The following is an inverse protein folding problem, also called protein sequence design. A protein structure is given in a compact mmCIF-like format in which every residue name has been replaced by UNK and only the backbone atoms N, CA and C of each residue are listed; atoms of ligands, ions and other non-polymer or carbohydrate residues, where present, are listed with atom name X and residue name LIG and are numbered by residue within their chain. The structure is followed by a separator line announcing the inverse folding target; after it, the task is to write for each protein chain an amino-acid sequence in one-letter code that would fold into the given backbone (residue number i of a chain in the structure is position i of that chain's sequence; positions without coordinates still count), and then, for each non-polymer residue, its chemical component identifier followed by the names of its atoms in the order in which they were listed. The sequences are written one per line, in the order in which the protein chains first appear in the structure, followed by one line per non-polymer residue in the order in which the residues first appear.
data_IF_341452429164
#
_entry.id   IF_341452429164
#
_cell.length_a   1.000
_cell.length_b   1.000
_cell.length_c   1.000
_cell.angle_alpha   90.00
_cell.angle_beta   90.00
_cell.angle_gamma   90.00
#
_symmetry.space_group_name_H-M   'P 1'
#
loop_
_entity.id
_entity.type
_entity.pdbx_description
1 polymer ?
#
# COMPACT_ATOMS: atom_id res chain seq x y z
N UNK A 1 4.50 -15.33 17.73
CA UNK A 1 5.41 -16.39 15.88
C UNK A 1 5.90 -17.72 16.01
N UNK A 2 5.02 -18.67 14.99
CA UNK A 2 4.48 -20.05 14.98
C UNK A 2 6.02 -20.65 14.52
N UNK A 3 6.48 -21.59 15.08
CA UNK A 3 7.28 -22.72 14.21
C UNK A 3 7.49 -22.43 12.42
N UNK A 4 6.17 -22.98 12.29
CA UNK A 4 6.03 -22.81 10.41
C UNK A 4 6.38 -21.62 9.32
N UNK A 5 6.03 -20.44 10.37
CA UNK A 5 6.67 -19.02 9.92
C UNK A 5 8.05 -18.74 10.02
N UNK A 6 8.56 -19.37 11.04
CA UNK A 6 10.17 -19.31 11.38
C UNK A 6 10.91 -20.12 10.09
N UNK A 7 10.14 -21.47 9.75
CA UNK A 7 11.14 -22.10 8.65
C UNK A 7 10.94 -21.84 7.34
N UNK A 8 9.59 -21.11 7.46
CA UNK A 8 9.33 -20.25 6.20
C UNK A 8 10.30 -18.58 6.05
N UNK A 9 10.18 -18.01 6.91
CA UNK A 9 11.09 -17.12 7.07
C UNK A 9 12.61 -16.87 6.37
N UNK A 10 13.24 -18.55 7.24
CA UNK A 10 14.31 -18.88 6.93
C UNK A 10 14.61 -19.48 5.23
N UNK A 11 13.17 -20.36 4.63
CA UNK A 11 13.74 -20.20 3.38
C UNK A 11 13.27 -19.17 2.56
N UNK A 12 13.16 -17.89 2.80
CA UNK A 12 12.66 -17.13 1.87
C UNK A 12 14.51 -16.38 2.13
N UNK A 13 14.94 -15.87 3.02
CA UNK A 13 16.26 -15.90 3.30
C UNK A 13 16.99 -16.64 2.49
N UNK A 14 16.83 -18.36 2.59
CA UNK A 14 17.67 -18.82 1.54
C UNK A 14 17.36 -18.35 0.15
N UNK A 15 16.79 -18.61 -0.26
CA UNK A 15 15.70 -18.08 -1.80
C UNK A 15 16.86 -16.82 -2.14
N UNK A 16 17.03 -15.91 -1.08
CA UNK A 16 17.97 -14.52 -1.52
C UNK A 16 16.51 -13.55 -2.28
N UNK A 17 15.85 -13.69 -1.98
CA UNK A 17 14.89 -12.22 -1.96
C UNK A 17 15.18 -11.22 -2.19
N UNK A 18 15.70 -11.07 -1.03
CA UNK A 18 16.77 -9.67 -0.79
C UNK A 18 17.64 -9.03 -1.70
N UNK A 19 18.05 -9.77 -2.66
CA UNK A 19 18.85 -9.48 -3.53
C UNK A 19 18.65 -8.97 -4.60
N UNK A 20 16.70 -8.92 -4.72
CA UNK A 20 16.58 -8.12 -5.90
C UNK A 20 16.15 -6.31 -5.61
N UNK A 21 16.32 -5.87 -4.38
CA UNK A 21 16.61 -4.64 -3.92
C UNK A 21 17.89 -4.02 -3.63
N UNK A 22 18.86 -5.47 -4.45
CA UNK A 22 20.28 -4.28 -4.34
C UNK A 22 20.50 -4.13 -5.85
N UNK A 23 19.39 -4.28 -6.98
CA UNK A 23 19.86 -3.85 -7.98
C UNK A 23 19.99 -2.74 -8.71
N UNK A 24 20.54 -2.36 -9.70
CA UNK A 24 20.36 -0.86 -10.03
C UNK A 24 19.28 -0.48 -10.55
N UNK A 25 19.50 1.03 -10.72
CA UNK A 25 17.57 1.49 -11.13
C UNK A 25 17.66 1.07 -12.71
N UNK A 26 18.30 0.35 -13.96
CA UNK A 26 18.13 0.21 -14.67
C UNK A 26 17.15 -1.71 -14.80
N UNK A 27 18.25 -2.04 -14.00
CA UNK A 27 17.96 -3.53 -13.64
C UNK A 27 16.89 -3.78 -12.98
N UNK A 28 16.47 -2.75 -12.44
CA UNK A 28 15.03 -3.08 -11.18
C UNK A 28 14.10 -2.44 -11.95
N UNK A 29 13.84 -1.59 -13.06
CA UNK A 29 13.03 -1.19 -14.51
C UNK A 29 12.68 -2.68 -14.98
N UNK A 30 14.10 -2.92 -15.55
CA UNK A 30 13.76 -4.39 -16.47
C UNK A 30 12.63 -5.30 -15.83
N UNK A 31 13.28 -5.83 -14.26
CA UNK A 31 12.75 -7.01 -13.80
C UNK A 31 10.97 -6.39 -13.71
N UNK A 32 10.94 -5.47 -13.00
CA UNK A 32 9.50 -5.02 -13.15
C UNK A 32 8.36 -4.73 -14.05
N UNK A 33 9.48 -4.88 -15.45
CA UNK A 33 8.97 -4.78 -16.89
C UNK A 33 8.29 -6.62 -16.94
N UNK A 34 9.55 -7.70 -16.83
CA UNK A 34 9.28 -8.92 -16.95
C UNK A 34 8.16 -9.44 -15.98
N UNK A 35 7.93 -9.35 -14.76
CA UNK A 35 7.35 -9.15 -14.15
C UNK A 35 5.63 -8.92 -14.15
N UNK A 36 5.56 -7.72 -14.21
CA UNK A 36 4.17 -6.88 -15.18
C UNK A 36 3.40 -7.48 -16.16
N UNK A 37 4.13 -7.89 -16.84
CA UNK A 37 3.53 -9.06 -18.23
C UNK A 37 3.65 -10.25 -17.81
N UNK A 38 4.23 -10.89 -16.76
CA UNK A 38 3.29 -12.37 -16.67
C UNK A 38 2.30 -12.29 -15.49
N UNK A 39 2.39 -10.87 -14.90
CA UNK A 39 0.97 -10.98 -13.77
C UNK A 39 0.03 -9.96 -14.00
N UNK A 40 -0.46 -9.99 -15.46
CA UNK A 40 -1.37 -9.31 -15.97
C UNK A 40 -2.61 -9.74 -15.63
N UNK A 41 -3.34 -9.25 -14.93
CA UNK A 41 -4.94 -9.17 -14.79
C UNK A 41 -5.74 -9.86 -15.88
N UNK A 42 -6.69 -11.04 -15.70
CA UNK A 42 -7.42 -11.90 -16.79
C UNK A 42 -8.50 -11.30 -16.13
N UNK A 43 -9.50 -9.96 -16.90
CA UNK A 43 -11.02 -9.99 -16.30
C UNK A 43 -11.93 -10.81 -16.30
N UNK A 44 -11.75 -11.66 -18.11
CA UNK A 44 -12.54 -12.97 -17.90
C UNK A 44 -12.58 -13.96 -17.04
N UNK A 45 -11.33 -14.48 -16.62
CA UNK A 45 -10.99 -15.09 -15.91
C UNK A 45 -11.59 -14.98 -14.47
N UNK A 46 -11.56 -13.59 -13.66
CA UNK A 46 -12.03 -12.96 -13.11
C UNK A 46 -13.40 -13.09 -12.70
N UNK A 47 -14.02 -12.88 -13.77
CA UNK A 47 -15.46 -12.45 -13.97
C UNK A 47 -15.91 -14.31 -14.00
N UNK A 48 -15.43 -14.92 -14.63
CA UNK A 48 -15.73 -16.64 -14.53
C UNK A 48 -15.49 -16.96 -12.98
N UNK A 49 -14.56 -16.59 -12.13
CA UNK A 49 -14.57 -16.81 -10.93
C UNK A 49 -15.65 -16.13 -10.14
N UNK A 50 -15.94 -14.89 -10.15
CA UNK A 50 -17.07 -14.19 -10.10
C UNK A 50 -18.13 -14.36 -9.83
N UNK A 51 -18.61 -14.97 -11.12
CA UNK A 51 -19.87 -15.67 -11.34
C UNK A 51 -20.47 -16.93 -10.57
N UNK A 52 -18.95 -17.97 -10.42
CA UNK A 52 -18.91 -18.88 -9.53
C UNK A 52 -19.08 -19.05 -8.07
N UNK A 53 -18.54 -17.64 -7.52
CA UNK A 53 -19.02 -17.29 -6.18
C UNK A 53 -19.97 -16.42 -5.71
N UNK A 54 -21.31 -16.26 -6.60
CA UNK A 54 -22.16 -15.62 -6.65
C UNK A 54 -21.65 -14.01 -6.20
N UNK A 55 -20.69 -13.09 -6.85
CA UNK A 55 -20.61 -11.54 -7.01
C UNK A 55 -20.18 -11.07 -8.29
N UNK A 56 -20.49 -9.51 -8.25
CA UNK A 56 -20.30 -9.13 -9.83
C UNK A 56 -18.69 -8.49 -9.68
N UNK A 57 -18.08 -8.03 -11.05
CA UNK A 57 -16.83 -7.05 -11.10
C UNK A 57 -17.10 -6.84 -12.18
N UNK A 58 -17.29 -5.31 -11.98
CA UNK A 58 -16.74 -4.15 -12.88
C UNK A 58 -16.22 -3.47 -13.29
N UNK A 59 -15.86 -3.44 -14.40
CA UNK A 59 -13.95 -2.90 -15.33
C UNK A 59 -14.75 -1.48 -15.64
N UNK A 60 -14.00 -0.29 -14.91
CA UNK A 60 -13.75 0.88 -15.49
C UNK A 60 -12.77 1.60 -15.40
N UNK A 61 -12.64 2.83 -15.60
CA UNK A 61 -11.06 4.00 -16.01
C UNK A 61 -11.58 4.78 -15.18
N UNK A 62 -10.41 5.88 -14.85
CA UNK A 62 -10.11 6.91 -14.06
C UNK A 62 -8.97 7.49 -15.18
N UNK A 63 -8.96 8.72 -15.94
CA UNK A 63 -8.02 9.32 -16.43
C UNK A 63 -6.74 8.03 -17.25
N UNK A 64 -8.09 7.34 -17.89
CA UNK A 64 -7.29 6.02 -18.73
C UNK A 64 -6.72 5.07 -17.78
N UNK A 65 -6.75 4.87 -16.75
CA UNK A 65 -6.53 3.78 -15.75
C UNK A 65 -7.46 2.80 -15.37
N UNK A 66 -7.16 1.67 -15.12
CA UNK A 66 -8.35 0.48 -14.92
C UNK A 66 -8.39 0.43 -13.09
N UNK A 67 -9.60 0.54 -12.82
CA UNK A 67 -10.13 0.02 -11.70
C UNK A 67 -11.21 -1.07 -12.04
N UNK A 68 -11.09 -2.22 -11.05
CA UNK A 68 -12.04 -3.11 -11.02
C UNK A 68 -12.97 -3.40 -9.65
N UNK A 69 -13.96 -2.69 -9.49
CA UNK A 69 -15.46 -3.05 -8.64
C UNK A 69 -15.65 -3.93 -8.41
N UNK A 70 -14.96 -4.75 -7.00
CA UNK A 70 -16.25 -6.07 -6.41
C UNK A 70 -17.34 -5.64 -6.01
N UNK A 71 -18.20 -6.08 -6.41
CA UNK A 71 -19.83 -5.74 -5.51
C UNK A 71 -20.35 -7.31 -5.02
N UNK A 72 -21.24 -7.39 -4.25
CA UNK A 72 -21.94 -8.60 -3.68
C UNK A 72 -23.70 -8.71 -4.38
N UNK A 73 -23.50 -6.89 -4.88
CA UNK A 73 -24.84 -7.17 -5.37
C UNK A 73 -24.82 -6.20 -6.78
N UNK A 74 -25.65 -6.27 -8.04
CA UNK A 74 -25.68 -5.39 -8.94
C UNK A 74 -25.94 -4.05 -8.72
N UNK A 75 -26.31 -3.29 -7.04
CA UNK A 75 -26.26 -2.07 -6.86
C UNK A 75 -25.07 -1.93 -5.74
N UNK A 76 -24.61 -0.58 -5.89
CA UNK A 76 -23.49 -0.28 -4.91
C UNK A 76 -24.01 -0.43 -3.71
N UNK A 77 -23.09 -0.78 -2.58
CA UNK A 77 -23.11 -1.04 -1.14
C UNK A 77 -23.17 0.26 -0.29
N UNK A 78 -23.35 0.01 0.64
CA UNK A 78 -23.92 1.71 1.37
C UNK A 78 -22.32 2.29 1.80
N UNK A 79 -21.13 1.51 1.73
CA UNK A 79 -19.43 1.58 1.64
C UNK A 79 -18.83 1.38 0.84
N UNK A 80 -17.88 1.83 0.75
CA UNK A 80 -16.63 1.58 -0.03
C UNK A 80 -15.18 1.43 0.35
N UNK A 81 -14.33 0.50 -0.23
CA UNK A 81 -12.83 0.04 0.16
C UNK A 81 -11.89 0.64 -0.97
N UNK A 82 -11.07 1.99 -0.96
CA UNK A 82 -10.22 1.74 -2.01
C UNK A 82 -9.12 0.93 -1.48
N UNK A 83 -8.55 0.18 -2.48
CA UNK A 83 -7.85 -1.09 -2.25
C UNK A 83 -6.25 -0.48 -3.08
N UNK A 84 -5.22 -0.48 -2.58
CA UNK A 84 -4.39 -0.16 -2.81
C UNK A 84 -2.63 -1.14 -2.48
N UNK A 85 -2.62 -1.58 -4.31
CA UNK A 85 -1.66 -2.78 -3.85
C UNK A 85 -0.04 -2.22 -3.80
N UNK A 86 0.69 -3.49 -3.38
CA UNK A 86 2.08 -3.05 -2.92
C UNK A 86 2.99 -2.92 -3.99
N UNK A 87 4.55 -3.38 -4.17
CA UNK A 87 5.03 -3.30 -5.55
C UNK A 87 6.10 -2.53 -5.74
N UNK A 88 6.48 -1.44 -4.50
CA UNK A 88 7.03 -0.66 -4.55
C UNK A 88 7.40 0.38 -5.73
N UNK A 89 6.11 0.56 -6.18
CA UNK A 89 5.38 1.42 -7.15
C UNK A 89 5.99 1.35 -8.54
N UNK A 90 6.29 0.57 -8.52
CA UNK A 90 7.15 -0.22 -9.96
C UNK A 90 6.34 -1.52 -10.49
N UNK A 91 5.95 -2.46 -9.64
CA UNK A 91 5.50 -3.57 -10.04
C UNK A 91 4.11 -4.16 -9.44
N UNK A 92 3.15 -4.78 -10.80
CA UNK A 92 1.46 -4.76 -10.41
C UNK A 92 1.51 -5.34 -8.89
N UNK A 93 0.16 -5.78 -8.84
CA UNK A 93 -0.77 -6.70 -7.61
C UNK A 93 -0.57 -7.93 -8.01
N UNK A 94 -0.41 -8.96 -7.12
CA UNK A 94 -0.44 -10.41 -7.24
C UNK A 94 -1.44 -10.93 -6.91
N UNK A 95 -1.62 -12.65 -6.50
CA UNK A 95 -2.81 -12.95 -6.11
C UNK A 95 -3.55 -12.84 -4.81
N UNK A 96 -2.17 -12.54 -3.97
CA UNK A 96 -2.80 -12.13 -2.86
C UNK A 96 -3.88 -11.15 -2.67
N UNK A 97 -3.12 -9.92 -3.10
CA UNK A 97 -4.24 -8.85 -3.45
C UNK A 97 -5.52 -9.07 -3.90
N UNK A 98 -5.41 -9.62 -5.01
CA UNK A 98 -6.61 -10.13 -5.36
C UNK A 98 -7.46 -10.88 -4.76
N UNK A 99 -7.36 -12.13 -3.71
CA UNK A 99 -7.63 -13.06 -2.86
C UNK A 99 -8.25 -12.24 -1.52
N UNK A 100 -7.64 -11.16 -1.57
CA UNK A 100 -7.85 -10.53 -0.23
C UNK A 100 -8.79 -9.60 -0.74
N UNK A 101 -8.82 -8.38 -1.80
CA UNK A 101 -9.79 -8.17 -2.49
C UNK A 101 -11.31 -7.98 -2.31
N UNK A 102 -11.83 -9.87 -2.76
CA UNK A 102 -12.80 -10.87 -2.95
C UNK A 102 -13.54 -10.89 -1.57
N UNK A 103 -11.68 -11.24 -0.25
CA UNK A 103 -12.46 -11.47 0.94
C UNK A 103 -13.15 -10.40 1.73
N UNK A 104 -12.31 -9.42 1.52
CA UNK A 104 -13.28 -8.09 1.70
C UNK A 104 -14.64 -7.68 1.79
N UNK A 105 -14.79 -7.76 0.11
CA UNK A 105 -16.16 -7.59 0.01
C UNK A 105 -17.53 -8.46 0.09
N UNK A 106 -16.38 -9.90 0.41
CA UNK A 106 -17.54 -10.97 0.72
C UNK A 106 -17.94 -11.12 2.12
N UNK A 107 -16.59 -10.11 3.14
CA UNK A 107 -16.96 -9.94 4.46
C UNK A 107 -17.52 -8.93 5.17
N UNK A 108 -17.37 -7.94 4.73
CA UNK A 108 -17.50 -6.59 4.98
C UNK A 108 -18.82 -5.89 4.60
N UNK A 109 -19.35 -6.52 3.15
CA UNK A 109 -20.70 -6.28 2.29
C UNK A 109 -20.29 -4.59 1.57
N UNK A 110 -18.87 -4.14 1.91
CA UNK A 110 -18.49 -2.95 1.15
C UNK A 110 -17.68 -3.07 -0.04
N UNK A 111 -18.51 -2.34 -1.25
CA UNK A 111 -17.67 -2.32 -2.72
C UNK A 111 -16.42 -2.63 -2.18
N UNK A 112 -15.21 -3.01 -3.26
CA UNK A 112 -13.71 -2.84 -3.00
C UNK A 112 -13.36 -2.53 -4.35
N UNK A 113 -13.09 -0.97 -4.42
CA UNK A 113 -12.30 -0.63 -5.62
C UNK A 113 -10.74 -0.53 -5.81
N UNK A 114 -10.74 -1.82 -6.59
CA UNK A 114 -8.62 -1.86 -7.10
C UNK A 114 -8.10 -1.13 -8.07
N UNK A 115 -7.73 -0.50 -7.85
CA UNK A 115 -7.28 0.74 -8.56
C UNK A 115 -5.86 -0.34 -9.14
N UNK A 116 -5.55 0.08 -10.32
CA UNK A 116 -4.29 -0.53 -10.78
C UNK A 116 -3.87 0.89 -11.49
N UNK A 117 -3.62 1.56 -10.01
CA UNK A 117 -2.67 2.56 -10.55
C UNK A 117 -1.48 3.01 -11.49
N UNK A 118 -1.06 3.90 -12.00
CA UNK A 118 0.36 4.15 -12.58
C UNK A 118 1.51 3.81 -11.85
N UNK A 119 2.45 3.01 -12.60
CA UNK A 119 3.52 2.21 -11.98
C UNK A 119 4.71 3.37 -12.51
N UNK A 120 5.58 3.88 -11.46
CA UNK A 120 6.93 4.39 -11.66
C UNK A 120 7.82 3.60 -12.60
N UNK A 121 8.34 4.33 -14.13
CA UNK A 121 9.33 3.74 -14.86
C UNK A 121 10.26 4.57 -15.42
N UNK A 122 11.10 4.23 -16.81
CA UNK A 122 11.79 5.02 -17.23
C UNK A 122 11.00 6.63 -17.41
N UNK A 123 10.13 6.55 -18.02
CA UNK A 123 9.39 7.71 -18.47
C UNK A 123 8.25 8.22 -17.49
N UNK A 124 8.13 7.90 -16.53
CA UNK A 124 7.30 8.17 -16.13
C UNK A 124 7.63 8.06 -14.36
N UNK A 125 7.55 8.82 -13.46
CA UNK A 125 7.66 9.23 -12.05
C UNK A 125 6.05 8.65 -11.28
N UNK A 126 6.13 9.36 -10.11
CA UNK A 126 5.40 9.52 -8.99
C UNK A 126 3.59 9.97 -8.93
N UNK A 127 3.99 11.46 -9.61
CA UNK A 127 3.16 12.40 -9.53
C UNK A 127 2.09 11.79 -10.16
N UNK A 128 1.80 11.00 -11.59
CA UNK A 128 0.99 10.69 -12.30
C UNK A 128 0.21 10.03 -11.44
N UNK A 129 1.01 8.62 -10.77
CA UNK A 129 0.17 7.89 -9.46
C UNK A 129 -0.59 8.56 -8.12
N UNK A 130 -0.03 9.79 -7.67
CA UNK A 130 -1.04 10.62 -7.14
C UNK A 130 -1.85 11.11 -7.81
N UNK A 131 -1.87 11.83 -8.63
CA UNK A 131 -3.27 12.66 -9.66
C UNK A 131 -4.42 10.67 -9.61
N UNK A 132 -3.75 10.47 -10.24
CA UNK A 132 -5.09 9.09 -10.83
C UNK A 132 -5.59 8.47 -9.30
N UNK A 133 -4.54 8.12 -8.37
CA UNK A 133 -4.96 7.73 -6.72
C UNK A 133 -6.17 8.86 -6.18
N UNK A 134 -5.68 10.26 -6.48
CA UNK A 134 -6.91 11.37 -5.97
C UNK A 134 -7.80 11.44 -6.84
N UNK A 135 -7.64 11.41 -7.72
CA UNK A 135 -9.30 11.42 -8.74
C UNK A 135 -10.01 10.31 -8.49
N UNK A 136 -9.73 8.81 -8.30
CA UNK A 136 -10.33 7.79 -8.23
C UNK A 136 -10.60 8.12 -6.98
N UNK A 137 -10.83 8.54 -5.88
CA UNK A 137 -11.13 8.72 -4.63
C UNK A 137 -12.20 9.72 -4.76
N UNK A 138 -11.80 11.08 -5.64
CA UNK A 138 -12.89 11.72 -5.95
C UNK A 138 -14.03 11.16 -6.72
N UNK A 139 -13.57 10.04 -7.68
CA UNK A 139 -15.25 9.25 -8.13
C UNK A 139 -15.54 8.62 -6.71
N UNK A 140 -15.07 8.25 -5.92
CA UNK A 140 -15.92 7.50 -5.24
C UNK A 140 -16.71 8.29 -4.16
N UNK A 141 -16.23 9.64 -3.88
CA UNK A 141 -17.10 10.44 -2.98
C UNK A 141 -18.36 10.73 -3.76
N UNK A 142 -18.24 10.94 -5.06
CA UNK A 142 -19.92 11.24 -6.05
C UNK A 142 -20.54 9.68 -5.96
N UNK A 143 -20.54 8.38 -5.21
CA UNK A 143 -21.05 7.67 -5.15
C UNK A 143 -21.12 7.05 -3.57
N UNK A 144 -20.74 7.25 -2.93
CA UNK A 144 -20.55 6.97 -1.33
C UNK A 144 -20.24 8.03 -0.71
N UNK A 145 -21.16 8.36 0.74
CA UNK A 145 -20.60 9.15 1.90
C UNK A 145 -19.39 9.30 2.22
N UNK A 146 -18.32 9.86 2.62
CA UNK A 146 -16.55 9.73 2.82
C UNK A 146 -16.72 9.27 3.99
N UNK A 147 -17.07 9.41 4.93
CA UNK A 147 -17.19 8.65 6.26
C UNK A 147 -17.12 7.16 6.01
N UNK A 148 -17.70 6.23 4.94
CA UNK A 148 -18.32 5.08 4.39
C UNK A 148 -17.18 4.70 3.71
N UNK A 149 -16.48 5.45 3.08
CA UNK A 149 -15.25 5.02 2.59
C UNK A 149 -13.80 4.72 3.13
N UNK A 150 -13.08 3.80 3.35
CA UNK A 150 -12.17 2.93 3.71
C UNK A 150 -11.04 3.50 2.82
N UNK A 151 -9.45 3.80 2.95
CA UNK A 151 -8.72 3.31 2.26
C UNK A 151 -7.52 2.30 2.98
N UNK A 152 -7.77 1.26 2.48
CA UNK A 152 -6.71 0.32 2.52
C UNK A 152 -5.46 -0.25 1.43
N UNK A 153 -3.75 0.25 2.36
CA UNK A 153 -2.45 -0.29 1.44
C UNK A 153 -2.06 -0.86 2.49
N UNK A 154 -1.05 -1.28 0.98
CA UNK A 154 0.29 -2.49 1.51
C UNK A 154 1.24 -1.65 0.90
N UNK A 155 2.23 -1.84 1.70
CA UNK A 155 4.06 -1.39 1.31
C UNK A 155 3.65 0.09 0.71
N UNK A 156 4.22 0.14 -0.66
CA UNK A 156 3.43 1.29 -1.62
C UNK A 156 2.67 1.70 -1.82
N UNK A 157 1.55 1.04 -1.67
CA UNK A 157 0.26 1.71 -1.97
C UNK A 157 -0.15 2.10 -0.71
N UNK A 158 0.52 1.59 0.72
CA UNK A 158 0.29 2.11 2.20
C UNK A 158 0.46 3.68 2.27
N UNK A 159 2.20 3.74 1.42
CA UNK A 159 2.54 4.62 1.12
C UNK A 159 1.50 6.02 0.69
N UNK A 160 0.74 5.19 -0.53
CA UNK A 160 -0.16 6.12 -0.83
C UNK A 160 -1.23 6.19 -0.29
N UNK A 161 -2.19 5.71 0.13
CA UNK A 161 -3.34 5.30 1.15
C UNK A 161 -3.23 6.56 2.31
N UNK A 162 -1.74 7.06 2.51
CA UNK A 162 -1.22 8.03 3.82
C UNK A 162 -1.46 9.29 2.64
N UNK A 163 -0.77 9.15 1.50
CA UNK A 163 -0.01 10.31 0.77
C UNK A 163 -1.04 11.22 -0.09
N UNK A 164 -2.06 10.47 -0.77
CA UNK A 164 -3.11 10.97 -1.42
C UNK A 164 -3.71 12.02 -0.75
N UNK A 165 -4.10 12.08 0.48
CA UNK A 165 -4.48 12.81 1.77
C UNK A 165 -3.70 13.69 1.57
N UNK A 166 -2.22 13.49 2.19
CA UNK A 166 -1.32 14.78 2.41
C UNK A 166 -1.05 15.43 0.92
N UNK A 167 -1.78 14.72 -0.17
CA UNK A 167 -1.56 15.42 -1.49
C UNK A 167 -3.03 16.25 -1.57
N UNK A 168 -4.14 15.96 -1.05
CA UNK A 168 -5.60 16.49 -1.14
C UNK A 168 -5.07 17.57 0.06
N UNK A 169 -4.44 17.54 0.96
CA UNK A 169 -4.26 19.04 2.61
C UNK A 169 -3.20 19.62 0.86
N UNK A 170 -2.40 19.23 0.28
CA UNK A 170 -1.70 20.48 -0.25
C UNK A 170 -2.74 20.93 -1.53
N UNK A 171 -3.46 20.98 -2.19
CA UNK A 171 -4.27 21.10 -2.81
C UNK A 171 -5.39 22.22 -1.88
N UNK A 172 -5.54 22.45 -0.57
CA UNK A 172 -6.10 23.24 0.09
C UNK A 172 -8.06 22.34 0.60
N UNK A 173 -7.44 20.73 0.36
CA UNK A 173 -8.85 19.82 0.63
C UNK A 173 -10.02 19.88 0.24
N UNK A 174 -9.92 19.91 -1.68
CA UNK A 174 -10.77 19.82 -2.41
C UNK A 174 -11.56 18.65 -2.04
N UNK A 175 -11.06 17.58 -1.68
CA UNK A 175 -11.95 15.97 -1.47
C UNK A 175 -12.42 15.90 0.11
N UNK A 176 -13.72 15.68 0.31
CA UNK A 176 -13.82 14.75 2.11
C UNK A 176 -12.91 14.06 2.10
N UNK A 177 -12.14 13.89 3.74
CA UNK A 177 -11.69 12.51 3.96
C UNK A 177 -12.39 11.80 4.09
N UNK A 178 -11.66 10.75 4.36
CA UNK A 178 -12.09 8.56 4.07
C UNK A 178 -12.33 8.43 5.45
N UNK A 179 -13.48 7.56 5.95
CA UNK A 179 -13.64 7.35 7.86
C UNK A 179 -12.23 6.50 8.24
N UNK A 180 -11.84 6.53 7.63
CA UNK A 180 -10.45 5.07 7.89
C UNK A 180 -9.20 5.55 6.61
N UNK A 181 -8.33 5.11 7.43
CA UNK A 181 -7.23 4.53 6.86
C UNK A 181 -6.36 3.75 6.59
N UNK A 182 -6.22 2.33 6.29
CA UNK A 182 -5.09 1.43 6.89
C UNK A 182 -3.88 1.30 5.59
N UNK A 183 -3.20 1.16 6.79
CA UNK A 183 -1.75 1.74 6.21
C UNK A 183 -0.66 0.53 6.52
N UNK A 184 -0.14 -0.83 5.43
CA UNK A 184 0.17 -1.96 6.12
C UNK A 184 1.57 -2.06 5.56
N UNK A 185 2.53 -1.80 6.96
CA UNK A 185 3.93 -1.69 6.45
C UNK A 185 4.69 -0.67 5.14
N UNK A 186 3.79 1.09 5.62
CA UNK A 186 4.41 2.18 4.82
C UNK A 186 5.69 2.20 5.44
N UNK A 187 6.26 2.79 4.55
CA UNK A 187 7.69 3.65 4.90
C UNK A 187 7.94 5.04 3.83
N UNK A 188 8.93 5.58 3.59
CA UNK A 188 8.90 6.62 2.81
C UNK A 188 10.61 6.45 1.78
N UNK A 189 10.67 6.80 1.18
CA UNK A 189 11.73 7.37 0.24
C UNK A 189 12.78 8.30 0.52
N UNK A 190 13.07 8.88 1.89
CA UNK A 190 13.52 10.50 2.19
C UNK A 190 14.80 10.53 1.15
N UNK A 191 15.60 11.76 1.07
CA UNK A 191 16.64 12.27 0.39
C UNK A 191 17.95 11.94 1.70
N UNK A 192 18.46 10.63 1.49
CA UNK A 192 19.36 9.60 2.13
C UNK A 192 20.82 10.62 2.31
N UNK A 193 20.77 11.42 1.27
CA UNK A 193 21.89 12.35 0.83
C UNK A 193 22.05 14.00 2.24
N UNK A 194 21.01 14.07 2.86
CA UNK A 194 20.54 15.27 3.62
C UNK A 194 20.71 14.48 5.60
N UNK A 195 21.74 15.51 6.23
CA UNK A 195 22.04 14.98 7.10
C UNK A 195 20.81 15.05 8.12
N UNK A 196 19.44 15.47 8.21
CA UNK A 196 18.81 15.47 8.79
C UNK A 196 17.74 14.04 8.62
N UNK A 197 17.62 13.10 7.26
CA UNK A 197 17.55 11.76 7.28
C UNK A 197 18.71 10.52 7.74
N UNK A 198 19.51 11.18 8.29
CA UNK A 198 21.09 10.13 8.73
C UNK A 198 20.31 9.27 9.97
N UNK A 199 19.18 9.69 10.42
CA UNK A 199 18.78 8.98 11.91
C UNK A 199 17.74 7.78 11.37
N UNK A 200 17.01 8.15 10.32
CA UNK A 200 16.30 7.12 9.81
C UNK A 200 16.96 6.14 9.54
N UNK A 201 17.60 6.19 8.19
CA UNK A 201 18.60 5.81 7.87
C UNK A 201 19.74 4.44 8.83
N UNK A 202 19.71 4.65 9.69
CA UNK A 202 20.83 3.94 10.61
C UNK A 202 19.88 3.24 11.33
N UNK A 203 18.65 3.45 11.45
CA UNK A 203 17.44 2.40 12.44
C UNK A 203 17.21 1.76 11.12
N UNK A 204 16.78 2.21 10.12
CA UNK A 204 16.54 1.13 8.75
C UNK A 204 17.93 -0.15 8.35
N UNK A 205 19.08 0.26 9.09
CA UNK A 205 20.07 -0.03 8.55
C UNK A 205 20.73 -1.66 9.95
N UNK A 206 20.08 -0.73 11.15
CA UNK A 206 19.97 -1.65 11.93
C UNK A 206 18.57 -2.73 12.50
N UNK A 207 18.09 -2.62 11.41
CA UNK A 207 16.83 -3.62 10.80
C UNK A 207 17.29 -4.56 10.19
N UNK A 208 18.07 -4.34 8.96
CA UNK A 208 18.41 -4.95 7.92
C UNK A 208 18.45 -6.48 7.85
N UNK A 209 19.18 -6.74 9.16
CA UNK A 209 19.68 -8.27 9.18
C UNK A 209 18.40 -9.28 9.75
N UNK A 210 17.32 -8.26 10.39
CA UNK A 210 16.25 -9.51 10.77
C UNK A 210 14.99 -9.13 9.56
N UNK A 211 15.23 -8.37 8.15
CA UNK A 211 14.08 -8.48 7.61
C UNK A 211 14.91 -9.21 6.77
N UNK A 212 13.50 -10.30 5.96
CA UNK A 212 13.83 -11.50 4.86
C UNK A 212 13.63 -10.90 3.58
N UNK A 213 13.09 -9.85 3.39
CA UNK A 213 12.27 -8.96 1.99
C UNK A 213 13.04 -8.25 1.69
N UNK A 214 13.01 -6.95 2.45
CA UNK A 214 13.42 -5.48 1.94
C UNK A 214 14.66 -5.87 2.51
N UNK A 215 15.67 -4.57 1.82
CA UNK A 215 16.98 -4.49 1.82
C UNK A 215 16.85 -2.68 1.49
N UNK A 216 17.04 -2.14 3.20
CA UNK A 216 17.07 -0.72 3.29
C UNK A 216 18.00 -0.22 1.50
N UNK A 217 19.01 -0.03 1.57
CA UNK A 217 19.65 0.38 0.03
C UNK A 217 18.67 0.46 -1.07
N UNK A 218 17.63 -0.30 -1.04
CA UNK A 218 16.59 -0.34 -2.34
C UNK A 218 15.75 1.45 -1.93
N UNK A 219 16.02 2.01 -1.02
CA UNK A 219 15.47 3.52 -0.88
C UNK A 219 16.05 4.28 -1.71
N UNK A 220 17.23 4.24 -2.07
CA UNK A 220 17.90 5.21 -2.84
C UNK A 220 17.28 5.16 -4.05
N UNK A 221 17.36 3.73 -4.95
CA UNK A 221 16.95 3.51 -6.31
C UNK A 221 15.58 3.69 -6.19
N UNK A 222 14.76 3.46 -5.44
CA UNK A 222 13.55 3.98 -5.14
C UNK A 222 12.85 5.00 -5.39
N UNK A 223 13.86 6.15 -4.68
CA UNK A 223 13.93 7.61 -4.80
C UNK A 223 14.19 7.79 -5.81
N UNK A 224 15.27 7.72 -6.78
CA UNK A 224 15.86 7.92 -8.11
C UNK A 224 14.61 7.52 -9.38
N UNK A 225 14.09 6.55 -9.10
CA UNK A 225 12.66 6.02 -10.22
C UNK A 225 11.77 6.56 -9.21
N UNK A 226 11.17 6.96 -8.49
CA UNK A 226 9.88 7.42 -8.15
C UNK A 226 10.12 9.25 -8.38
N UNK A 227 10.64 9.90 -8.00
CA UNK A 227 11.38 11.27 -8.46
C UNK A 227 11.46 11.82 -9.48
N UNK A 228 11.95 10.31 -10.82
CA UNK A 228 12.74 10.97 -11.98
C UNK A 228 13.52 12.23 -12.28
N UNK A 229 12.96 12.86 -13.32
CA UNK A 229 13.83 14.42 -13.38
C UNK A 229 12.79 15.49 -13.07
N UNK A 230 11.94 15.36 -12.39
CA UNK A 230 11.00 16.49 -11.42
C UNK A 230 11.59 17.03 -10.28
N UNK A 231 11.41 18.09 -10.08
CA UNK A 231 11.30 18.90 -8.44
C UNK A 231 9.97 18.20 -7.86
N UNK A 232 9.33 17.30 -6.88
CA UNK A 232 8.37 17.08 -6.62
C UNK A 232 7.79 17.31 -5.25
N UNK A 233 6.76 17.69 -4.61
CA UNK A 233 7.06 17.73 -3.05
C UNK A 233 7.12 16.46 -2.58
N UNK A 234 8.15 16.92 -0.95
CA UNK A 234 8.77 15.74 -0.75
C UNK A 234 7.79 14.87 0.16
N UNK A 235 6.24 14.82 0.38
CA UNK A 235 5.41 14.35 1.22
C UNK A 235 5.06 13.02 -0.04
N UNK A 236 5.26 13.49 -1.72
CA UNK A 236 4.83 12.29 -2.57
C UNK A 236 5.90 11.50 -2.24
N UNK A 237 7.20 11.62 -1.91
CA UNK A 237 8.30 10.49 -1.95
C UNK A 237 8.48 10.67 -0.30
N UNK A 238 8.32 10.93 0.85
CA UNK A 238 8.17 10.57 1.96
C UNK A 238 6.47 11.07 2.76
N UNK A 239 6.18 10.08 3.11
CA UNK A 239 4.85 10.18 3.36
C UNK A 239 5.09 10.46 5.08
N UNK A 240 5.51 10.70 5.44
CA UNK A 240 6.27 10.96 7.36
C UNK A 240 6.17 12.61 7.28
N UNK A 241 5.85 13.07 6.35
CA UNK A 241 6.45 14.62 5.84
C UNK A 241 4.94 15.25 5.19
N UNK A 242 4.28 16.38 5.71
CA UNK A 242 3.18 17.48 5.33
C UNK A 242 2.26 17.34 5.97
N UNK A 243 0.99 17.63 5.86
CA UNK A 243 -0.04 18.08 6.41
C UNK A 243 -0.84 17.30 7.16
N UNK A 244 -1.19 16.51 7.67
CA UNK A 244 -1.89 15.76 8.97
C UNK A 244 -3.20 16.37 9.05
N UNK A 245 -3.24 17.51 9.29
CA UNK A 245 -4.56 17.76 9.69
C UNK A 245 -5.74 17.55 8.84
N UNK A 246 -6.55 17.27 10.01
CA UNK A 246 -7.82 16.83 9.73
C UNK A 246 -7.85 14.96 9.40
N UNK A 247 -6.83 14.19 9.46
CA UNK A 247 -7.01 13.13 9.19
C UNK A 247 -7.72 12.07 10.20
N UNK A 248 -8.41 11.14 9.20
CA UNK A 248 -9.32 10.30 9.88
C UNK A 248 -8.42 9.67 10.87
N UNK A 249 -9.43 8.39 11.43
CA UNK A 249 -8.53 7.44 12.25
C UNK A 249 -7.52 6.44 11.32
N UNK A 250 -5.93 6.27 11.61
CA UNK A 250 -5.29 6.30 10.58
C UNK A 250 -4.76 5.00 11.27
N UNK A 251 -4.47 3.64 11.26
CA UNK A 251 -3.92 2.32 11.47
C UNK A 251 -3.07 2.25 11.02
N UNK A 252 -1.43 1.88 11.33
CA UNK A 252 -0.35 1.10 10.71
C UNK A 252 0.05 -0.20 11.56
N UNK A 253 0.36 -0.67 10.47
CA UNK A 253 0.97 -2.33 10.65
C UNK A 253 2.05 -2.31 9.95
N UNK A 254 2.72 -2.90 10.89
CA UNK A 254 4.17 -3.68 11.08
C UNK A 254 4.79 -4.94 11.25
N UNK A 255 5.56 -5.73 10.48
CA UNK A 255 5.93 -6.57 11.11
C UNK A 255 7.27 -5.74 12.08
N UNK A 256 7.27 -6.70 13.29
CA UNK A 256 8.83 -6.24 13.77
C UNK A 256 9.91 -6.34 13.33
N UNK A 257 10.47 -7.25 12.35
CA UNK A 257 11.28 -7.76 12.08
C UNK A 257 11.35 -7.48 9.95
N UNK A 258 11.02 -6.16 9.65
CA UNK A 258 10.93 -5.68 8.48
C UNK A 258 11.85 -4.05 9.07
N UNK A 259 12.54 -3.71 7.88
CA UNK A 259 13.19 -2.38 7.56
C UNK A 259 12.42 -1.27 7.87
N UNK A 260 11.14 -1.22 7.29
CA UNK A 260 10.61 -0.08 7.24
C UNK A 260 9.24 0.13 8.40
N UNK A 261 9.37 -1.13 9.46
CA UNK A 261 9.32 -0.36 10.60
C UNK A 261 9.90 0.59 11.72
N UNK A 262 10.99 1.44 10.90
CA UNK A 262 11.32 2.53 11.32
C UNK A 262 11.01 3.92 11.45
N UNK A 263 9.82 3.66 10.20
CA UNK A 263 9.42 4.67 9.84
C UNK A 263 7.77 5.22 10.81
N UNK A 264 7.70 3.88 11.54
CA UNK A 264 6.73 3.97 12.62
C UNK A 264 6.52 4.99 13.49
N UNK A 265 7.68 5.43 14.00
CA UNK A 265 7.88 6.53 15.17
C UNK A 265 8.01 7.58 14.20
N UNK A 266 8.55 8.10 13.20
CA UNK A 266 8.14 9.20 12.48
C UNK A 266 6.47 9.59 11.87
N UNK A 267 6.07 8.29 11.73
CA UNK A 267 4.27 8.74 11.42
C UNK A 267 3.79 8.94 12.58
N UNK A 268 4.13 8.37 13.73
CA UNK A 268 3.76 8.41 14.75
C UNK A 268 4.29 10.45 15.24
N UNK A 269 4.90 10.84 15.19
CA UNK A 269 5.31 12.12 15.80
C UNK A 269 4.62 12.72 14.37
N UNK A 270 4.30 12.56 13.22
CA UNK A 270 3.76 13.67 12.18
C UNK A 270 1.65 13.20 12.89
N UNK A 271 1.68 12.21 13.21
CA UNK A 271 0.22 12.41 13.60
C UNK A 271 0.17 13.23 14.86
N UNK A 272 0.71 12.83 15.58
CA UNK A 272 0.68 13.38 16.92
C UNK A 272 0.61 15.13 16.95
N UNK A 273 2.00 15.63 16.15
CA UNK A 273 2.06 16.94 15.60
C UNK A 273 0.76 17.64 15.55
N UNK A 274 -0.46 16.79 14.48
CA UNK A 274 -1.28 17.51 14.12
C UNK A 274 -2.64 17.02 14.97
N UNK A 275 -2.40 16.70 15.94
CA UNK A 275 -3.32 15.75 16.66
C UNK A 275 -4.46 15.00 15.89
N UNK A 276 -3.72 14.49 14.96
CA UNK A 276 -4.54 13.26 14.15
C UNK A 276 -4.90 12.05 14.90
N UNK A 277 -5.68 11.27 14.81
CA UNK A 277 -6.09 9.87 15.76
C UNK A 277 -5.07 8.88 14.67
N UNK A 278 -4.27 7.87 15.88
CA UNK A 278 -3.42 6.85 15.13
C UNK A 278 -3.89 5.85 15.94
N UNK A 279 -3.56 4.48 14.94
CA UNK A 279 -3.00 3.60 16.00
C UNK A 279 -1.82 2.55 15.12
N UNK A 280 -1.06 2.06 16.07
CA UNK A 280 0.07 1.64 15.63
C UNK A 280 -0.04 -0.57 15.93
N UNK A 281 0.12 -0.87 15.07
CA UNK A 281 0.10 -2.44 15.42
C UNK A 281 1.24 -3.26 14.62
N UNK A 282 1.93 -3.77 15.76
CA UNK A 282 3.30 -4.22 15.74
C UNK A 282 3.19 -6.07 15.54
N UNK A 283 2.93 -6.64 14.44
CA UNK A 283 3.28 -8.36 14.39
C UNK A 283 4.76 -8.40 15.12
N UNK A 284 4.55 -8.97 15.86
CA UNK A 284 5.91 -9.43 16.92
C UNK A 284 6.42 -10.49 16.13
N UNK A 285 7.81 -10.53 15.43
CA UNK A 285 9.16 -11.27 14.44
C UNK A 285 8.34 -11.29 13.24
N UNK A 286 7.12 -10.85 13.43
CA UNK A 286 6.90 -10.51 11.25
C UNK A 286 7.58 -9.90 10.74
N UNK A 287 7.51 -10.45 9.29
CA UNK A 287 8.05 -9.47 8.20
C UNK A 287 7.33 -8.53 7.50
N UNK A 288 7.27 -8.13 6.35
CA UNK A 288 6.88 -7.10 5.43
C UNK A 288 5.81 -7.56 5.08
N UNK A 289 4.55 -6.89 5.05
CA UNK A 289 3.13 -7.20 5.00
C UNK A 289 2.61 -8.54 5.12
N UNK A 290 2.85 -8.93 6.56
CA UNK A 290 2.69 -10.19 7.28
C UNK A 290 1.32 -10.35 6.71
N UNK A 291 0.10 -9.40 7.21
CA UNK A 291 -1.51 -9.69 7.13
C UNK A 291 -1.47 -10.34 5.58
N UNK A 292 -0.98 -10.09 4.43
CA UNK A 292 -1.47 -10.63 3.26
C UNK A 292 -1.17 -12.02 3.03
N UNK A 293 -0.14 -12.63 3.79
CA UNK A 293 0.52 -14.32 4.14
C UNK A 293 -0.71 -14.96 5.17
N UNK A 294 -1.38 -15.46 4.09
CA UNK A 294 -2.96 -15.47 5.04
C UNK A 294 -2.71 -17.10 5.50
N UNK A 295 -1.73 -17.96 5.17
CA UNK A 295 -1.19 -19.54 5.07
C UNK A 295 -0.56 -19.54 6.62
N UNK A 296 -0.05 -17.98 7.49
CA UNK A 296 0.22 -18.15 8.68
C UNK A 296 -0.42 -17.65 9.39
N UNK A 297 -0.60 -18.15 10.61
CA UNK A 297 -2.11 -17.80 11.87
C UNK A 297 -1.49 -16.41 12.21
N UNK A 298 -0.32 -15.90 12.32
CA UNK A 298 -0.16 -14.55 12.46
C UNK A 298 -0.70 -13.60 11.43
N UNK A 299 -0.70 -13.99 9.91
CA UNK A 299 -1.30 -13.39 9.21
C UNK A 299 -2.86 -13.37 8.82
N UNK A 300 -3.48 -14.45 9.59
CA UNK A 300 -4.55 -15.00 9.56
C UNK A 300 -5.34 -13.79 10.45
N UNK A 301 -4.60 -13.96 11.18
CA UNK A 301 -5.66 -13.11 12.68
C UNK A 301 -5.71 -11.60 12.23
N UNK A 302 -3.96 -11.16 11.95
CA UNK A 302 -4.08 -9.75 11.54
C UNK A 302 -4.72 -9.11 10.04
N UNK A 303 -5.19 -10.10 8.99
CA UNK A 303 -6.15 -9.98 7.98
C UNK A 303 -7.66 -10.05 8.63
N UNK A 304 -7.96 -10.74 9.13
CA UNK A 304 -9.54 -10.81 10.18
C UNK A 304 -9.49 -9.54 11.05
N UNK A 305 -8.57 -8.99 12.03
CA UNK A 305 -8.61 -7.37 12.29
C UNK A 305 -8.81 -6.41 11.55
N UNK A 306 -8.24 -6.33 10.45
CA UNK A 306 -8.24 -5.37 9.41
C UNK A 306 -9.47 -5.38 8.69
N UNK A 307 -10.27 -6.87 8.09
CA UNK A 307 -10.92 -6.65 7.64
C UNK A 307 -12.17 -6.45 8.60
N UNK A 308 -12.16 -6.85 10.34
CA UNK A 308 -13.15 -5.96 11.54
C UNK A 308 -13.35 -4.72 11.87
N UNK A 309 -12.23 -4.29 11.34
CA UNK A 309 -12.22 -2.57 11.09
C UNK A 309 -12.85 -2.25 9.96
N UNK A 310 -12.81 -2.67 8.87
CA UNK A 310 -13.52 -2.01 7.55
C UNK A 310 -14.62 -2.88 7.77
N UNK A 311 -15.20 -3.49 8.36
CA UNK A 311 -16.75 -3.80 8.44
C UNK A 311 -17.61 -2.75 9.54
N UNK A 312 -16.63 -2.21 10.56
CA UNK A 312 -17.05 -1.05 11.24
C UNK A 312 -17.14 0.16 9.97
#
# INVERSE_FOLDING_TARGET
MTLTYRVAAGVVRLAGVKKMFLKSKEDMLEYAKKQNAKSAFNLAKAQKRAKRKNYFLFEREVMGYRFVRYQKNTKPAAGAVLYLFGGGMITGPDKLDFSLAERIMQQTEKDVWFLFYPLCSADRNIKETYEVCIATYGLMTSEYRAENISVLGFSSGACLAVGIFLHNNALGRPLPMPGKIISVSPGGIPDLSLTENQEIWEKLVALNSKDVIIDPTYIRTAREIAKGTEDLPEYMLDGTVGDFSGFPKTYFYYGENECLYAFAEYFQRAMEKYQAPYEIVVGEGMCHCYPLLRFFKEGRQAQEEIIALLKS
#
